data_IF_699227980580
#
_entry.id   IF_699227980580
#
_cell.length_a   1.000
_cell.length_b   1.000
_cell.length_c   1.000
_cell.angle_alpha   90.00
_cell.angle_beta   90.00
_cell.angle_gamma   90.00
#
_symmetry.space_group_name_H-M   'P 1'
#
loop_
_entity.id
_entity.type
_entity.pdbx_description
1 polymer ?
#
# COMPACT_ATOMS: atom_id res chain seq x y z
N UNK A 1 10.61 6.81 25.03
CA UNK A 1 10.91 5.43 25.43
C UNK A 1 9.19 5.11 24.97
N UNK A 2 8.92 4.60 23.86
CA UNK A 2 7.16 4.22 23.92
C UNK A 2 6.88 3.19 25.21
N UNK A 3 6.01 3.34 25.61
CA UNK A 3 5.38 2.42 26.36
C UNK A 3 4.82 1.26 26.12
N UNK A 4 4.14 0.03 26.97
CA UNK A 4 3.56 -1.03 26.80
C UNK A 4 2.28 0.02 26.04
N UNK A 5 1.57 0.41 26.71
CA UNK A 5 0.11 1.44 26.61
C UNK A 5 0.31 2.29 24.96
N UNK A 6 1.35 2.62 24.57
CA UNK A 6 1.27 3.42 23.43
C UNK A 6 1.52 2.27 22.10
N UNK A 7 2.33 1.56 22.29
CA UNK A 7 2.32 0.01 21.49
C UNK A 7 0.59 -0.21 21.23
N UNK A 8 0.44 -0.91 22.31
CA UNK A 8 -1.05 -1.27 22.51
C UNK A 8 -2.35 -0.37 21.86
N UNK A 9 -2.19 0.98 21.83
CA UNK A 9 -2.75 2.20 20.89
C UNK A 9 -2.87 1.99 19.71
N UNK A 10 -1.68 1.62 18.99
CA UNK A 10 -0.69 1.62 17.59
C UNK A 10 -1.65 0.83 17.14
N UNK A 11 -1.40 -1.10 17.94
CA UNK A 11 -2.69 -1.83 17.08
C UNK A 11 -3.86 -1.28 17.10
N UNK A 12 -4.41 -1.04 18.18
CA UNK A 12 -5.92 -0.72 18.05
C UNK A 12 -6.20 0.50 16.81
N UNK A 13 -5.47 1.66 16.40
CA UNK A 13 -5.45 2.03 15.66
C UNK A 13 -5.62 1.69 14.18
N UNK A 14 -4.16 0.66 13.83
CA UNK A 14 -4.09 0.17 13.02
C UNK A 14 -5.33 -0.70 12.58
N UNK A 15 -6.16 -1.36 13.45
CA UNK A 15 -7.43 -2.17 13.71
C UNK A 15 -8.41 -1.51 12.80
N UNK A 16 -8.63 -0.07 13.65
CA UNK A 16 -9.59 0.57 13.02
C UNK A 16 -9.71 0.99 12.22
N UNK A 17 -8.53 1.64 11.58
CA UNK A 17 -7.66 1.64 10.23
C UNK A 17 -8.43 0.99 9.21
N UNK A 18 -8.39 -0.55 9.65
CA UNK A 18 -8.53 -1.54 8.34
C UNK A 18 -9.75 -2.12 8.95
N UNK A 19 -10.69 -1.29 9.00
CA UNK A 19 -12.08 -1.95 10.00
C UNK A 19 -12.62 -3.02 11.06
N UNK A 20 -11.22 -3.58 11.58
CA UNK A 20 -11.26 -4.80 12.55
C UNK A 20 -12.16 -3.81 14.05
N UNK A 21 -13.83 -4.60 14.44
CA UNK A 21 -14.43 -4.45 15.43
C UNK A 21 -14.50 -5.58 16.46
N UNK A 22 -13.96 -6.65 17.19
CA UNK A 22 -13.66 -7.51 17.81
C UNK A 22 -14.41 -6.92 19.01
N UNK A 23 -14.63 -5.68 20.07
CA UNK A 23 -15.32 -5.80 21.18
C UNK A 23 -16.50 -5.55 20.64
N UNK A 24 -17.03 -4.79 19.64
CA UNK A 24 -18.56 -4.28 19.24
C UNK A 24 -19.16 -5.77 18.56
N UNK A 25 -18.45 -6.02 17.96
CA UNK A 25 -18.86 -7.75 17.57
C UNK A 25 -19.12 -8.80 18.88
N UNK A 26 -19.03 -8.32 19.95
CA UNK A 26 -19.49 -9.38 21.03
C UNK A 26 -20.41 -8.66 21.53
N UNK A 27 -21.08 -7.70 21.55
CA UNK A 27 -22.07 -6.93 21.98
C UNK A 27 -23.82 -7.59 21.12
N UNK A 28 -22.84 -7.82 19.94
CA UNK A 28 -24.68 -8.11 18.94
C UNK A 28 -25.15 -9.72 19.32
N UNK A 29 -26.02 -9.17 18.91
CA UNK A 29 -27.37 -10.39 18.88
C UNK A 29 -26.60 -11.30 17.75
N UNK A 30 -26.62 -13.08 17.85
CA UNK A 30 -25.73 -13.77 17.00
C UNK A 30 -26.40 -13.97 15.61
N UNK A 31 -27.75 -13.43 15.09
CA UNK A 31 -28.11 -13.04 14.01
C UNK A 31 -27.51 -12.24 13.18
N UNK A 32 -27.46 -10.50 14.00
CA UNK A 32 -26.64 -9.61 13.43
C UNK A 32 -25.54 -9.31 13.30
N UNK A 33 -24.62 -10.43 14.18
CA UNK A 33 -23.15 -10.78 14.07
C UNK A 33 -23.08 -11.49 12.44
N UNK A 34 -23.57 -12.44 12.79
CA UNK A 34 -23.35 -12.97 11.57
C UNK A 34 -24.03 -12.06 9.79
N UNK A 35 -25.07 -11.63 9.88
CA UNK A 35 -25.01 -10.53 8.67
C UNK A 35 -23.83 -9.73 8.59
N UNK A 36 -23.38 -9.11 9.45
CA UNK A 36 -22.31 -7.93 9.76
C UNK A 36 -21.23 -9.08 8.97
N UNK A 37 -20.54 -9.82 9.44
CA UNK A 37 -19.75 -10.95 9.34
C UNK A 37 -19.84 -11.41 7.27
N UNK A 38 -20.83 -11.39 7.10
CA UNK A 38 -21.18 -11.92 5.68
C UNK A 38 -21.01 -10.38 4.81
N UNK A 39 -21.22 -9.51 5.12
CA UNK A 39 -21.47 -8.12 4.49
C UNK A 39 -19.91 -7.71 4.46
N UNK A 40 -19.39 -8.39 5.63
CA UNK A 40 -17.95 -7.43 5.73
C UNK A 40 -17.11 -8.22 4.84
N UNK A 41 -17.07 -9.79 4.82
CA UNK A 41 -16.48 -10.67 3.64
C UNK A 41 -17.09 -10.64 2.17
N UNK A 42 -18.33 -9.79 2.28
CA UNK A 42 -18.99 -9.99 0.88
C UNK A 42 -17.90 -8.91 0.44
N UNK A 43 -17.94 -7.46 0.89
CA UNK A 43 -16.71 -6.31 0.56
C UNK A 43 -15.52 -6.75 0.10
N UNK A 44 -14.54 -7.28 0.91
CA UNK A 44 -13.65 -7.78 0.60
C UNK A 44 -13.18 -8.65 -0.40
N UNK A 45 -14.14 -9.64 -0.26
CA UNK A 45 -14.09 -10.16 -1.54
C UNK A 45 -14.15 -9.47 -2.71
N UNK A 46 -14.98 -8.54 -2.97
CA UNK A 46 -15.14 -7.51 -4.11
C UNK A 46 -13.79 -6.50 -4.08
N UNK A 47 -13.33 -6.19 -3.04
CA UNK A 47 -12.01 -5.32 -2.92
C UNK A 47 -10.96 -6.31 -3.40
N UNK A 48 -11.10 -7.33 -2.88
CA UNK A 48 -9.89 -8.27 -2.90
C UNK A 48 -9.77 -8.53 -4.73
N UNK A 49 -10.70 -8.73 -5.29
CA UNK A 49 -11.14 -9.03 -6.94
C UNK A 49 -10.41 -7.81 -7.62
N UNK A 50 -11.24 -6.48 -7.26
CA UNK A 50 -10.68 -5.33 -7.92
C UNK A 50 -9.00 -4.99 -8.33
N UNK A 51 -8.54 -5.81 -6.50
CA UNK A 51 -6.64 -5.81 -6.37
C UNK A 51 -6.25 -6.55 -7.40
N UNK A 52 -6.84 -7.87 -7.43
CA UNK A 52 -6.49 -8.75 -8.13
C UNK A 52 -6.58 -8.48 -9.56
N UNK A 53 -7.75 -7.91 -10.40
CA UNK A 53 -7.92 -7.58 -11.41
C UNK A 53 -6.96 -6.12 -12.10
N UNK A 54 -6.64 -5.09 -10.74
CA UNK A 54 -5.50 -4.25 -11.41
C UNK A 54 -4.36 -4.69 -11.55
N UNK A 55 -3.65 -5.27 -10.63
CA UNK A 55 -2.36 -6.16 -10.57
C UNK A 55 -2.59 -7.52 -11.79
N UNK A 56 -3.51 -7.47 -12.09
CA UNK A 56 -3.06 -8.44 -13.61
C UNK A 56 -2.70 -7.61 -14.76
N UNK A 57 -3.75 -6.17 -14.50
CA UNK A 57 -3.69 -4.89 -15.94
C UNK A 57 -2.21 -4.68 -15.69
N UNK A 58 -1.48 -4.43 -14.65
CA UNK A 58 -0.24 -3.66 -14.34
C UNK A 58 0.84 -4.90 -14.77
N UNK A 59 0.45 -5.74 -14.21
CA UNK A 59 1.77 -6.87 -15.05
C UNK A 59 1.13 -7.20 -16.26
N UNK A 60 0.38 -7.21 -16.83
CA UNK A 60 0.31 -7.97 -18.13
C UNK A 60 0.75 -6.77 -19.73
N UNK A 61 0.55 -5.41 -18.56
CA UNK A 61 0.90 -4.32 -19.71
C UNK A 61 2.18 -3.67 -19.50
N UNK A 62 2.51 -2.77 -20.46
CA UNK A 62 3.44 -1.85 -20.33
C UNK A 62 3.72 -0.97 -19.21
N UNK A 63 2.74 -1.06 -18.20
CA UNK A 63 2.46 0.19 -16.97
C UNK A 63 3.14 -0.59 -15.83
N UNK A 64 3.69 -1.75 -15.66
CA UNK A 64 4.85 -2.06 -14.90
C UNK A 64 5.65 -1.42 -15.00
N UNK A 65 6.22 -1.13 -17.17
CA UNK A 65 7.42 -0.09 -16.66
C UNK A 65 7.80 1.06 -16.53
N UNK A 66 6.36 2.14 -16.12
CA UNK A 66 6.46 3.30 -16.16
C UNK A 66 6.59 2.91 -13.91
N UNK A 67 5.68 1.94 -13.54
CA UNK A 67 5.88 1.87 -12.36
C UNK A 67 7.05 1.95 -11.60
N UNK A 68 7.92 0.92 -12.25
CA UNK A 68 9.02 0.31 -11.99
C UNK A 68 10.10 1.68 -12.35
N UNK A 69 9.98 2.29 -13.17
CA UNK A 69 10.41 3.73 -12.96
C UNK A 69 10.67 4.56 -11.68
N UNK A 70 8.94 4.90 -11.49
CA UNK A 70 8.91 5.68 -10.31
C UNK A 70 9.19 5.10 -9.00
N UNK A 71 9.21 3.78 -8.48
CA UNK A 71 9.84 2.80 -7.78
C UNK A 71 11.33 3.65 -7.13
N UNK A 72 11.45 3.20 -8.91
CA UNK A 72 13.01 3.37 -8.54
C UNK A 72 13.75 4.65 -8.37
N UNK A 73 12.82 5.77 -8.64
CA UNK A 73 12.72 7.03 -8.28
C UNK A 73 12.72 7.30 -6.36
N UNK A 74 11.94 7.31 -6.06
CA UNK A 74 11.28 7.75 -4.71
C UNK A 74 12.35 6.46 -3.87
N UNK A 75 13.09 5.10 -4.49
CA UNK A 75 14.44 4.58 -3.46
C UNK A 75 15.36 4.97 -3.69
N UNK A 76 15.52 6.10 -4.07
CA UNK A 76 17.07 6.83 -5.15
C UNK A 76 17.29 7.43 -3.50
N UNK A 77 18.22 7.70 -2.97
CA UNK A 77 19.34 8.33 -1.83
C UNK A 77 19.58 9.17 -2.36
N UNK A 78 20.28 10.00 -3.83
CA UNK A 78 20.97 10.62 -4.18
C UNK A 78 22.04 11.06 -3.61
N UNK A 79 22.95 10.23 -3.30
CA UNK A 79 23.87 10.11 -2.71
C UNK A 79 25.10 11.11 -3.50
N UNK A 80 25.32 11.11 -4.68
CA UNK A 80 26.08 12.04 -5.18
C UNK A 80 25.31 13.56 -5.57
N UNK A 81 24.48 13.90 -5.92
CA UNK A 81 23.87 15.22 -5.76
C UNK A 81 23.55 15.82 -4.25
N UNK A 82 23.41 14.96 -3.37
CA UNK A 82 23.74 15.17 -1.90
C UNK A 82 25.22 15.84 -1.55
N UNK A 83 26.10 14.81 -2.19
CA UNK A 83 27.64 15.05 -1.68
C UNK A 83 28.26 16.52 -2.40
N UNK A 84 27.58 17.01 -3.54
CA UNK A 84 27.59 17.95 -4.78
C UNK A 84 27.26 19.10 -4.28
N UNK A 85 25.81 19.35 -3.22
CA UNK A 85 25.60 20.60 -2.78
C UNK A 85 24.51 20.44 -3.66
N UNK A 86 23.75 19.52 -4.98
CA UNK A 86 22.83 19.73 -6.04
C UNK A 86 21.45 19.68 -5.63
N UNK A 87 20.35 20.27 -6.09
CA UNK A 87 19.21 19.82 -5.74
C UNK A 87 19.02 18.46 -6.23
N UNK A 88 18.96 17.10 -5.63
CA UNK A 88 17.98 16.01 -5.68
C UNK A 88 17.11 16.17 -7.07
N UNK A 89 17.34 15.33 -8.21
CA UNK A 89 16.43 14.96 -9.15
C UNK A 89 16.84 13.58 -10.27
N UNK A 90 15.78 12.48 -10.67
CA UNK A 90 16.04 12.05 -11.54
C UNK A 90 15.62 11.99 -13.18
N UNK A 91 16.43 11.85 -13.62
CA UNK A 91 15.65 11.43 -14.95
C UNK A 91 16.05 10.41 -15.95
N UNK A 92 14.66 10.06 -16.47
CA UNK A 92 15.07 8.63 -17.22
C UNK A 92 15.07 9.19 -18.72
N UNK A 93 16.05 8.88 -19.13
CA UNK A 93 15.68 8.76 -21.33
C UNK A 93 15.67 7.51 -21.77
N UNK A 94 14.82 7.34 -22.07
CA UNK A 94 14.22 6.44 -22.58
C UNK A 94 13.97 5.61 -24.40
N UNK A 95 14.62 4.63 -24.07
CA UNK A 95 14.73 4.46 -25.90
C UNK A 95 14.44 2.99 -25.96
N UNK A 96 14.39 2.56 -27.63
CA UNK A 96 14.16 1.34 -27.70
C UNK A 96 14.33 -0.08 -27.21
N UNK A 97 15.56 0.39 -26.90
CA UNK A 97 16.43 -0.78 -25.99
C UNK A 97 17.12 -0.62 -25.04
N UNK A 98 17.30 0.22 -24.48
CA UNK A 98 17.69 1.13 -23.09
C UNK A 98 17.36 2.03 -22.51
N UNK A 99 17.70 2.28 -21.29
CA UNK A 99 17.46 3.60 -20.60
C UNK A 99 18.51 3.94 -19.79
N UNK A 100 19.06 5.38 -20.10
CA UNK A 100 19.53 6.31 -19.27
C UNK A 100 19.02 6.94 -17.87
N UNK A 101 19.47 6.79 -16.92
CA UNK A 101 19.27 7.32 -15.77
C UNK A 101 20.44 8.43 -15.78
N UNK A 102 19.66 9.81 -15.16
CA UNK A 102 20.55 11.01 -14.71
C UNK A 102 20.10 11.49 -13.64
#
# INVERSE_FOLDING_TARGET
MESRKDAKNAVIGIGKEYGFIEKEMDQMAPNVRLAVEESILASDKKVGHAIKTLAKHIYASDARFGFGLVQNADNNRFTNANAQGESPFIAFKVYPNRIVVE
#
